data_IF_289310233894
#
_entry.id   IF_289310233894
#
_cell.length_a   1.000
_cell.length_b   1.000
_cell.length_c   1.000
_cell.angle_alpha   90.00
_cell.angle_beta   90.00
_cell.angle_gamma   90.00
#
_symmetry.space_group_name_H-M   'P 1'
#
loop_
_entity.id
_entity.type
_entity.pdbx_description
1 polymer ?
#
# COMPACT_ATOMS: atom_id res chain seq x y z
N UNK A 1 -9.87 -10.17 5.97
CA UNK A 1 -9.58 -8.78 4.95
C UNK A 1 -8.41 -9.45 4.23
N UNK A 2 -7.60 -10.04 4.36
CA UNK A 2 -6.43 -10.56 4.27
C UNK A 2 -6.75 -11.36 3.05
N UNK A 3 -7.61 -12.55 2.68
CA UNK A 3 -7.84 -13.20 1.85
C UNK A 3 -8.57 -12.21 0.43
N UNK A 4 -9.05 -11.10 1.21
CA UNK A 4 -9.96 -10.34 -0.10
C UNK A 4 -8.93 -9.50 -0.64
N UNK A 5 -8.05 -8.99 0.27
CA UNK A 5 -6.99 -8.02 -0.25
C UNK A 5 -5.73 -8.88 -1.55
N UNK A 6 -5.74 -10.37 -0.93
CA UNK A 6 -5.36 -10.92 -2.18
C UNK A 6 -5.99 -11.12 -3.33
N UNK A 7 -7.41 -11.61 -3.22
CA UNK A 7 -8.24 -11.80 -3.77
C UNK A 7 -8.11 -10.40 -4.92
N UNK A 8 -8.78 -9.30 -4.74
CA UNK A 8 -8.89 -8.39 -5.47
C UNK A 8 -7.84 -7.25 -6.00
N UNK A 9 -6.48 -8.40 -6.00
CA UNK A 9 -5.37 -7.85 -6.82
C UNK A 9 -4.30 -6.76 -5.66
N UNK A 10 -5.00 -6.31 -4.39
CA UNK A 10 -3.83 -5.76 -3.48
C UNK A 10 -2.46 -5.79 -3.59
N UNK A 11 -2.58 -7.21 -3.63
CA UNK A 11 -1.17 -8.26 -2.77
C UNK A 11 -0.20 -8.20 -4.44
N UNK A 12 -0.33 -7.48 -5.53
CA UNK A 12 0.33 -7.96 -6.59
C UNK A 12 1.85 -6.42 -6.59
N UNK A 13 1.76 -5.67 -5.64
CA UNK A 13 2.76 -4.80 -5.20
C UNK A 13 2.79 -4.93 -3.68
N UNK A 14 1.48 -4.58 -3.09
CA UNK A 14 1.72 -5.19 -1.33
C UNK A 14 1.79 -6.51 -1.14
N UNK A 15 2.46 -7.36 -1.56
CA UNK A 15 3.01 -8.40 -1.64
C UNK A 15 3.72 -8.84 0.11
N UNK A 16 2.79 -9.41 0.54
CA UNK A 16 2.26 -9.81 1.90
C UNK A 16 4.25 -9.93 2.93
N UNK A 17 4.76 -11.00 2.22
CA UNK A 17 5.91 -11.66 2.42
C UNK A 17 7.37 -11.28 2.07
N UNK A 18 8.48 -10.61 2.67
CA UNK A 18 9.80 -10.92 2.19
C UNK A 18 10.90 -11.36 3.25
N UNK A 19 11.78 -11.54 2.29
CA UNK A 19 12.99 -12.19 2.63
C UNK A 19 14.46 -11.34 2.92
N UNK A 20 15.03 -11.22 3.67
CA UNK A 20 16.44 -10.80 3.63
C UNK A 20 16.94 -11.26 3.53
N UNK A 21 17.95 -11.04 2.73
CA UNK A 21 19.43 -10.97 2.13
C UNK A 21 20.17 -12.32 3.55
N UNK A 22 20.95 -12.88 2.73
CA UNK A 22 22.30 -13.82 3.81
C UNK A 22 22.98 -12.23 4.74
N UNK A 23 23.23 -12.50 5.34
CA UNK A 23 23.75 -11.89 6.42
C UNK A 23 24.73 -12.42 7.81
N UNK A 24 25.65 -11.39 8.14
CA UNK A 24 26.63 -11.85 8.84
C UNK A 24 25.84 -11.71 10.94
N UNK A 25 25.03 -10.50 10.37
CA UNK A 25 24.20 -10.71 11.81
C UNK A 25 23.21 -11.86 11.41
N UNK A 26 23.28 -12.92 12.43
CA UNK A 26 22.45 -13.84 12.98
C UNK A 26 20.62 -13.35 12.78
N UNK A 27 20.45 -12.46 13.42
CA UNK A 27 19.02 -12.03 13.66
C UNK A 27 18.23 -11.46 12.04
N UNK A 28 19.25 -10.96 11.28
CA UNK A 28 18.88 -10.74 9.73
C UNK A 28 19.16 -11.64 8.35
N UNK A 29 19.69 -12.78 8.92
CA UNK A 29 20.01 -13.65 7.93
C UNK A 29 18.78 -14.76 7.14
N UNK A 30 18.54 -14.37 6.36
CA UNK A 30 17.09 -15.27 5.37
C UNK A 30 16.37 -15.34 6.29
N UNK A 31 15.76 -14.16 7.36
CA UNK A 31 14.74 -13.78 7.78
C UNK A 31 13.33 -13.27 7.07
N UNK A 32 12.09 -14.09 7.32
CA UNK A 32 11.05 -13.94 6.81
C UNK A 32 10.26 -12.80 7.26
N UNK A 33 9.96 -12.06 6.68
CA UNK A 33 8.67 -10.94 7.55
C UNK A 33 7.69 -10.43 6.83
N UNK A 34 6.74 -9.40 7.10
CA UNK A 34 5.31 -9.32 6.49
C UNK A 34 4.99 -7.91 6.54
N UNK A 35 5.85 -7.52 5.33
CA UNK A 35 6.07 -5.50 5.52
C UNK A 35 4.55 -5.51 4.22
N UNK A 36 3.72 -6.35 3.51
CA UNK A 36 2.82 -6.34 2.52
C UNK A 36 3.87 -4.88 1.71
N UNK A 37 4.73 -5.15 0.89
CA UNK A 37 5.12 -4.41 -0.49
C UNK A 37 6.53 -5.44 -1.31
N UNK A 38 6.57 -4.97 -2.00
CA UNK A 38 7.68 -5.45 -2.79
C UNK A 38 8.92 -4.40 -3.55
N UNK A 39 8.76 -3.14 -2.83
CA UNK A 39 9.44 -1.64 -2.64
C UNK A 39 10.58 -1.29 -4.05
N UNK A 40 9.22 -1.90 -5.37
CA UNK A 40 8.98 -1.73 -6.37
C UNK A 40 8.62 -0.54 -6.69
N UNK A 41 8.74 0.71 -7.77
CA UNK A 41 8.25 1.44 -8.70
C UNK A 41 7.13 0.82 -9.13
N UNK A 42 6.13 1.44 -9.00
CA UNK A 42 4.88 1.53 -10.06
C UNK A 42 4.27 2.75 -10.44
N UNK A 43 3.80 2.68 -12.14
CA UNK A 43 2.89 3.82 -12.19
C UNK A 43 1.42 3.73 -11.59
N UNK A 44 1.37 5.19 -10.85
CA UNK A 44 -0.10 5.82 -9.94
C UNK A 44 -1.10 5.82 -10.75
N UNK A 45 -0.49 6.63 -11.88
CA UNK A 45 -1.72 6.88 -12.88
C UNK A 45 -1.54 8.76 -12.92
N UNK A 46 -2.10 9.38 -13.73
CA UNK A 46 -2.19 11.12 -13.73
C UNK A 46 -2.52 11.66 -12.22
N UNK A 47 -3.35 10.84 -11.78
CA UNK A 47 -3.98 11.25 -10.42
C UNK A 47 -3.01 11.77 -9.31
N UNK A 48 -1.68 11.30 -9.29
CA UNK A 48 -0.12 11.17 -8.62
C UNK A 48 0.55 11.43 -9.42
N UNK A 49 0.22 12.17 -10.06
CA UNK A 49 1.71 12.50 -10.75
C UNK A 49 1.81 14.47 -10.31
N UNK A 50 2.91 14.28 -10.37
CA UNK A 50 3.35 15.75 -9.45
C UNK A 50 3.93 16.23 -10.22
N UNK A 51 4.56 15.74 -11.66
CA UNK A 51 5.55 16.48 -12.83
C UNK A 51 6.71 16.80 -12.31
N UNK A 52 6.71 15.75 -11.13
CA UNK A 52 8.60 16.35 -10.55
C UNK A 52 9.50 14.55 -10.99
N UNK A 53 10.06 14.94 -11.14
CA UNK A 53 11.28 13.33 -11.73
C UNK A 53 12.08 13.12 -10.67
N UNK A 54 11.97 12.37 -9.95
CA UNK A 54 12.70 11.78 -8.57
C UNK A 54 13.92 11.16 -9.18
N UNK A 55 14.94 11.51 -9.76
CA UNK A 55 16.42 10.61 -10.39
C UNK A 55 15.98 10.02 -11.65
N UNK A 56 15.85 8.73 -11.79
CA UNK A 56 14.79 8.23 -13.00
C UNK A 56 13.40 7.05 -12.84
N UNK A 57 13.03 7.55 -11.38
CA UNK A 57 11.67 7.35 -11.64
C UNK A 57 10.92 8.25 -12.54
N UNK A 58 9.83 7.87 -12.96
CA UNK A 58 8.60 8.83 -14.21
C UNK A 58 7.89 9.54 -13.06
N UNK A 59 7.57 10.70 -13.53
CA UNK A 59 6.86 11.46 -12.68
C UNK A 59 5.64 10.60 -11.97
N UNK A 60 5.02 9.72 -12.69
CA UNK A 60 3.81 9.08 -12.33
C UNK A 60 4.13 7.84 -11.34
N UNK A 61 5.64 7.87 -10.90
CA UNK A 61 6.29 6.25 -10.45
C UNK A 61 6.40 6.42 -8.99
N UNK A 62 5.65 5.70 -8.02
CA UNK A 62 5.99 5.42 -6.68
C UNK A 62 5.99 4.25 -6.43
N UNK A 63 7.33 4.28 -5.19
CA UNK A 63 7.63 3.25 -4.66
C UNK A 63 6.34 2.43 -3.61
N UNK A 64 6.05 1.28 -3.83
CA UNK A 64 5.20 0.65 -2.93
C UNK A 64 5.52 0.87 -1.25
N UNK A 65 4.77 1.56 -0.45
CA UNK A 65 5.37 1.76 0.84
C UNK A 65 4.95 0.69 1.86
N UNK A 66 5.89 0.22 2.67
CA UNK A 66 5.16 -1.06 3.81
C UNK A 66 3.97 -0.59 4.33
N UNK A 67 3.13 -1.79 4.29
CA UNK A 67 2.09 -1.24 5.01
C UNK A 67 1.74 -1.55 6.34
N UNK A 68 3.06 -2.26 7.08
CA UNK A 68 3.30 -2.27 8.39
C UNK A 68 3.00 -1.48 8.97
N UNK A 69 2.02 -1.50 10.27
CA UNK A 69 1.58 0.43 11.36
C UNK A 69 0.77 0.85 10.63
N UNK A 70 0.67 0.52 9.13
CA UNK A 70 -0.50 1.50 8.54
C UNK A 70 -1.91 1.47 9.77
N UNK A 71 -1.92 0.71 10.08
CA UNK A 71 -2.95 1.22 11.08
C UNK A 71 -3.51 2.00 12.25
N UNK A 72 -1.94 1.95 12.66
CA UNK A 72 -1.80 3.08 13.99
C UNK A 72 -1.59 4.53 13.35
N UNK A 73 -1.60 4.89 11.89
CA UNK A 73 -0.94 6.41 10.99
C UNK A 73 -1.69 7.38 12.05
N UNK A 74 -3.09 7.20 12.30
CA UNK A 74 -3.62 8.08 13.25
C UNK A 74 -3.09 8.80 14.39
N UNK A 75 -2.46 7.56 14.92
CA UNK A 75 -2.02 8.06 16.04
C UNK A 75 -0.21 8.54 16.70
N UNK A 76 0.08 8.94 15.51
CA UNK A 76 1.52 9.38 15.34
C UNK A 76 1.10 11.02 14.66
N UNK A 77 -0.05 10.95 13.88
CA UNK A 77 -0.17 12.53 12.92
C UNK A 77 -1.04 13.47 14.31
N UNK A 78 -1.18 13.20 15.42
CA UNK A 78 -2.22 13.85 16.42
C UNK A 78 -4.27 14.14 16.08
N UNK A 79 -4.32 12.36 15.42
CA UNK A 79 -5.24 12.27 15.43
C UNK A 79 -6.18 12.27 14.49
N UNK A 80 -5.43 12.31 13.32
CA UNK A 80 -5.30 12.68 11.55
C UNK A 80 -4.79 11.87 11.05
N UNK A 81 -4.92 10.73 10.08
CA UNK A 81 -3.82 10.48 9.11
C UNK A 81 -3.98 10.63 7.87
N UNK A 82 -2.87 10.52 7.49
CA UNK A 82 -3.12 11.36 5.94
C UNK A 82 -2.04 10.23 5.46
N UNK A 83 -2.19 9.97 4.00
CA UNK A 83 -2.36 8.79 3.41
C UNK A 83 -1.56 9.53 1.59
N UNK A 84 -0.89 8.40 1.04
CA UNK A 84 -0.55 8.84 0.00
C UNK A 84 1.43 9.65 -0.62
N UNK A 85 1.22 10.56 -1.50
CA UNK A 85 3.01 11.27 -1.18
C UNK A 85 2.69 12.47 -0.80
N UNK A 86 1.23 12.69 -1.10
CA UNK A 86 1.37 14.11 -0.63
C UNK A 86 0.21 14.27 0.53
N UNK A 87 -0.09 13.40 1.63
CA UNK A 87 -0.82 13.26 2.06
C UNK A 87 -2.20 13.76 2.05
N UNK A 88 -2.81 13.89 0.62
CA UNK A 88 -4.48 14.28 0.74
C UNK A 88 -5.46 13.61 0.86
N UNK A 89 -5.17 11.86 0.86
CA UNK A 89 -5.98 11.15 1.45
C UNK A 89 -6.63 10.81 3.13
N UNK A 90 -7.49 11.03 3.25
CA UNK A 90 -7.50 11.29 4.93
C UNK A 90 -8.35 9.81 5.10
N UNK A 91 -8.62 8.96 4.57
CA UNK A 91 -9.11 7.55 5.14
C UNK A 91 -8.78 6.86 4.09
N UNK A 92 -8.52 5.38 4.10
CA UNK A 92 -8.46 3.75 3.54
C UNK A 92 -9.16 4.14 2.16
N UNK A 93 -10.13 4.39 2.18
CA UNK A 93 -11.07 4.13 0.85
C UNK A 93 -10.78 5.25 0.31
N UNK A 94 -9.95 6.58 0.25
CA UNK A 94 -10.32 7.80 -0.23
C UNK A 94 -9.05 7.42 -1.01
N UNK A 95 -7.52 7.31 -0.09
CA UNK A 95 -6.45 6.60 -0.43
C UNK A 95 -6.46 5.25 -1.95
N UNK A 96 -7.77 4.11 -1.43
CA UNK A 96 -7.31 3.43 -2.45
C UNK A 96 -8.44 4.00 -3.63
N UNK A 97 -9.31 5.00 -3.78
CA UNK A 97 -9.70 5.52 -4.74
C UNK A 97 -8.50 6.32 -5.77
N UNK A 98 -7.75 6.67 -5.43
CA UNK A 98 -6.62 7.34 -5.93
C UNK A 98 -5.81 6.05 -6.66
N UNK A 99 -5.48 5.03 -6.52
CA UNK A 99 -4.82 4.28 -6.98
C UNK A 99 -5.50 3.85 -8.30
N UNK A 100 -4.39 4.62 -9.31
CA UNK A 100 -4.83 4.32 -10.75
C UNK A 100 -3.86 3.60 -11.42
N UNK A 101 -3.52 3.96 -12.97
CA UNK A 101 -2.35 3.23 -13.43
C UNK A 101 -2.28 1.54 -13.39
N UNK A 102 -1.29 1.26 -13.11
CA UNK A 102 -1.06 0.00 -12.32
C UNK A 102 -2.21 -0.75 -11.28
N UNK A 103 -2.41 -0.06 -10.46
CA UNK A 103 -3.38 -0.36 -9.51
C UNK A 103 -5.18 -0.12 -9.51
N UNK A 104 -5.21 0.53 -10.82
CA UNK A 104 -6.77 1.00 -11.06
C UNK A 104 -7.73 -0.02 -10.90
N UNK A 105 -7.08 -1.82 -11.29
CA UNK A 105 -8.10 -3.04 -11.88
C UNK A 105 -8.46 -3.14 -10.00
N UNK A 106 -7.67 -2.99 -9.31
CA UNK A 106 -7.54 -3.50 -7.94
C UNK A 106 -8.18 -2.26 -6.85
N UNK A 107 -8.52 -1.19 -7.17
CA UNK A 107 -9.16 0.03 -6.87
C UNK A 107 -10.52 -0.40 -7.53
N UNK A 108 -10.59 -0.56 -9.25
CA UNK A 108 -12.13 -0.87 -9.19
C UNK A 108 -12.82 -1.98 -9.04
N UNK A 109 -11.97 -3.20 -8.43
CA UNK A 109 -12.29 -4.23 -7.56
C UNK A 109 -13.23 -3.76 -6.26
N UNK A 110 -11.84 -3.75 -5.61
CA UNK A 110 -12.43 -2.76 -4.30
C UNK A 110 -14.05 -1.91 -4.37
N UNK A 111 -14.12 -0.92 -5.20
CA UNK A 111 -15.36 -0.60 -5.60
C UNK A 111 -16.55 -1.66 -5.74
N UNK A 112 -16.22 -2.29 -6.14
CA UNK A 112 -17.35 -3.32 -6.42
C UNK A 112 -17.89 -4.64 -5.55
N UNK A 113 -16.68 -4.26 -4.18
CA UNK A 113 -17.18 -4.75 -2.76
C UNK A 113 -18.45 -4.48 -2.49
N UNK A 114 -19.44 -5.60 -2.02
CA UNK A 114 -20.04 -5.47 -0.88
C UNK A 114 -19.62 -4.48 0.30
N UNK A 115 -20.20 -3.74 0.95
CA UNK A 115 -20.28 -2.85 2.31
C UNK A 115 -19.47 -4.06 3.41
N UNK A 116 -19.96 -5.02 3.19
CA UNK A 116 -19.45 -6.00 4.16
C UNK A 116 -18.09 -6.17 3.56
N UNK A 117 -18.26 -6.65 3.01
CA UNK A 117 -16.40 -7.21 2.51
C UNK A 117 -15.43 -6.00 2.27
N UNK A 118 -16.22 -4.34 2.00
CA UNK A 118 -15.08 -3.41 1.82
C UNK A 118 -15.05 -2.93 4.00
N UNK A 119 -15.84 -3.32 4.57
CA UNK A 119 -15.51 -3.19 6.08
C UNK A 119 -14.56 -4.41 6.64
N UNK A 120 -14.68 -5.72 6.06
CA UNK A 120 -13.35 -6.90 6.04
C UNK A 120 -12.47 -6.60 5.57
N UNK A 121 -11.78 -5.80 4.43
CA UNK A 121 -10.91 -5.76 3.90
C UNK A 121 -10.22 -4.26 4.72
N UNK A 122 -10.91 -3.24 5.13
CA UNK A 122 -10.69 -2.12 5.57
C UNK A 122 -10.13 -2.51 7.42
N UNK A 123 -10.75 -3.53 8.07
CA UNK A 123 -10.45 -3.86 9.32
C UNK A 123 -9.18 -4.82 9.41
N UNK A 124 -9.17 -5.46 8.28
CA UNK A 124 -7.72 -6.21 8.20
C UNK A 124 -6.37 -4.93 7.94
N UNK A 125 -6.73 -3.71 7.26
CA UNK A 125 -5.75 -2.80 6.99
C UNK A 125 -5.29 -2.20 8.33
N UNK A 126 -6.54 -1.81 8.83
CA UNK A 126 -6.37 -1.56 9.96
C UNK A 126 -5.39 -2.49 11.20
N UNK A 127 -5.35 -3.41 11.03
CA UNK A 127 -4.51 -4.60 11.93
C UNK A 127 -3.29 -4.65 11.91
N UNK A 128 -2.70 -3.96 9.95
CA UNK A 128 -1.31 -4.14 9.92
C UNK A 128 -0.40 -2.74 10.56
#
# INVERSE_FOLDING_TARGET
>A
GELLFASIGCASCHTPDMRTGRSEIVVLDQVEFHAYTDLLLHDMGPELDDGYTEGRALTSEWRTPPLWGIGIQENFQGGQAFYLHDGRALTFEAAIDFHGGEGAASRDAFRALSDADKARLLRFLRSL
#
